data_IF_345418740001
#
_entry.id   IF_345418740001
#
_cell.length_a   1.000
_cell.length_b   1.000
_cell.length_c   1.000
_cell.angle_alpha   90.00
_cell.angle_beta   90.00
_cell.angle_gamma   90.00
#
_symmetry.space_group_name_H-M   'P 1'
#
loop_
_entity.id
_entity.type
_entity.pdbx_description
1 polymer ?
#
# COMPACT_ATOMS: atom_id res chain seq x y z
N UNK A 1 10.37 -40.99 -6.03
CA UNK A 1 11.45 -40.49 -6.08
C UNK A 1 11.60 -39.05 -7.06
N UNK A 2 11.94 -38.19 -7.13
CA UNK A 2 11.84 -37.28 -8.53
C UNK A 2 12.73 -36.94 -9.26
N UNK A 3 12.83 -37.70 -10.46
CA UNK A 3 13.60 -38.41 -11.35
C UNK A 3 14.23 -36.90 -12.36
N UNK A 4 13.43 -35.68 -12.49
CA UNK A 4 13.69 -34.82 -13.05
C UNK A 4 13.07 -34.12 -13.08
N UNK A 5 12.94 -32.61 -13.59
CA UNK A 5 12.35 -31.48 -13.01
C UNK A 5 12.51 -30.69 -14.85
N UNK A 6 11.63 -30.88 -15.55
CA UNK A 6 11.19 -30.20 -16.83
C UNK A 6 10.65 -28.81 -17.41
N UNK A 7 11.29 -27.61 -17.49
CA UNK A 7 10.31 -26.45 -18.46
C UNK A 7 9.50 -26.92 -19.51
N UNK A 8 8.48 -26.60 -19.79
CA UNK A 8 7.60 -26.81 -20.89
C UNK A 8 7.04 -25.61 -21.42
N UNK A 9 6.68 -25.41 -22.99
CA UNK A 9 6.08 -24.41 -23.48
C UNK A 9 4.16 -24.84 -23.09
N UNK A 10 3.45 -23.91 -22.92
CA UNK A 10 2.36 -23.80 -22.39
C UNK A 10 1.17 -23.97 -23.58
N UNK A 11 1.74 -23.52 -24.76
CA UNK A 11 0.84 -23.66 -25.90
C UNK A 11 0.99 -24.83 -26.37
N UNK A 12 2.31 -25.05 -26.77
CA UNK A 12 2.54 -26.26 -27.48
C UNK A 12 2.87 -27.37 -26.61
N UNK A 13 2.98 -27.73 -25.73
CA UNK A 13 2.93 -28.61 -24.79
C UNK A 13 4.83 -29.20 -24.66
N UNK A 14 5.29 -28.65 -25.03
CA UNK A 14 6.56 -29.18 -25.30
C UNK A 14 7.94 -28.72 -24.53
N UNK A 15 8.73 -29.91 -24.30
CA UNK A 15 9.85 -29.57 -22.75
C UNK A 15 10.55 -28.16 -23.62
N UNK A 16 10.86 -27.69 -23.13
CA UNK A 16 11.99 -26.43 -23.65
C UNK A 16 13.33 -26.31 -22.77
N UNK A 17 13.52 -27.24 -21.83
CA UNK A 17 14.76 -27.98 -20.62
C UNK A 17 14.65 -27.95 -19.55
N UNK A 18 15.71 -28.53 -19.43
CA UNK A 18 15.44 -29.46 -17.92
C UNK A 18 16.05 -28.65 -16.68
N UNK A 19 15.97 -28.50 -15.61
CA UNK A 19 15.91 -27.85 -14.12
C UNK A 19 16.30 -28.59 -12.79
N UNK A 20 17.56 -28.23 -12.04
CA UNK A 20 18.00 -28.89 -10.77
C UNK A 20 17.25 -28.72 -9.68
N UNK A 21 16.47 -27.93 -9.81
CA UNK A 21 15.40 -27.51 -8.49
C UNK A 21 14.39 -26.71 -8.86
N UNK A 22 13.61 -26.59 -7.77
CA UNK A 22 12.41 -25.49 -8.08
C UNK A 22 11.83 -25.27 -6.62
N UNK A 23 11.67 -23.62 -6.50
CA UNK A 23 10.69 -22.84 -5.59
C UNK A 23 9.16 -23.18 -5.71
N UNK A 24 8.43 -23.07 -5.16
CA UNK A 24 7.19 -23.20 -4.98
C UNK A 24 6.67 -22.11 -3.79
N UNK A 25 6.26 -20.94 -4.52
CA UNK A 25 5.63 -19.79 -3.10
C UNK A 25 4.22 -20.10 -3.18
N UNK A 26 3.68 -20.13 -2.01
CA UNK A 26 2.27 -19.56 -1.41
C UNK A 26 1.26 -19.34 -3.35
N UNK A 27 0.61 -19.24 -3.42
CA UNK A 27 -0.11 -19.20 -4.57
C UNK A 27 -1.66 -17.85 -4.49
N UNK A 28 -1.68 -17.76 -2.96
CA UNK A 28 -2.51 -17.13 -2.33
C UNK A 28 -1.26 -16.58 -0.91
N UNK A 29 -2.21 -15.24 -0.18
CA UNK A 29 -1.97 -14.99 1.42
C UNK A 29 -2.38 -15.84 2.10
N UNK A 30 -3.53 -16.14 1.93
CA UNK A 30 -4.30 -17.54 3.03
C UNK A 30 -4.28 -18.82 2.64
N UNK A 31 -3.50 -19.61 3.40
CA UNK A 31 -3.60 -20.66 2.92
C UNK A 31 -4.69 -21.10 4.44
N UNK A 32 -5.65 -22.03 3.84
CA UNK A 32 -6.68 -23.18 4.05
C UNK A 32 -6.20 -24.00 5.02
N UNK A 33 -5.49 -23.90 5.96
CA UNK A 33 -5.16 -25.39 6.84
C UNK A 33 -6.16 -25.77 8.48
N UNK A 34 -6.06 -26.67 8.93
CA UNK A 34 -7.31 -27.03 9.93
C UNK A 34 -6.99 -26.10 10.75
N UNK A 35 -5.76 -25.31 10.93
CA UNK A 35 -5.25 -24.36 12.18
C UNK A 35 -5.72 -22.84 11.75
N UNK A 36 -5.31 -22.49 10.74
CA UNK A 36 -6.31 -21.36 9.93
C UNK A 36 -7.76 -21.10 10.26
N UNK A 37 -8.58 -22.03 9.41
CA UNK A 37 -9.74 -21.88 9.40
C UNK A 37 -10.13 -22.12 11.27
N UNK A 38 -9.69 -23.10 11.75
CA UNK A 38 -9.83 -22.88 13.49
C UNK A 38 -9.86 -21.11 13.85
N UNK A 39 -8.46 -20.64 13.51
CA UNK A 39 -8.39 -19.67 14.03
C UNK A 39 -9.64 -18.47 13.23
N UNK A 40 -10.12 -18.24 11.92
CA UNK A 40 -10.72 -17.65 11.61
C UNK A 40 -12.34 -17.77 12.52
N UNK A 41 -12.39 -19.23 12.16
CA UNK A 41 -13.71 -19.23 12.94
C UNK A 41 -14.16 -18.46 14.19
N UNK A 42 -12.57 -18.27 15.09
CA UNK A 42 -12.83 -17.90 16.66
C UNK A 42 -12.80 -16.44 16.46
N UNK A 43 -11.78 -16.27 15.60
CA UNK A 43 -12.13 -14.65 15.34
C UNK A 43 -13.10 -13.94 14.65
N UNK A 44 -13.56 -14.60 13.50
CA UNK A 44 -14.81 -14.55 13.38
C UNK A 44 -15.70 -13.74 13.79
N UNK A 45 -16.35 -15.26 14.93
CA UNK A 45 -17.31 -14.98 15.79
C UNK A 45 -17.20 -14.17 17.16
N UNK A 46 -15.91 -13.90 17.54
CA UNK A 46 -15.42 -12.48 18.33
C UNK A 46 -15.16 -11.34 17.47
N UNK A 47 -15.48 -11.43 16.60
CA UNK A 47 -15.51 -10.03 16.06
C UNK A 47 -16.89 -9.25 15.84
N UNK A 48 -17.93 -10.63 15.34
CA UNK A 48 -19.06 -10.47 15.04
C UNK A 48 -20.42 -10.99 15.52
N UNK A 49 -19.82 -11.76 16.25
CA UNK A 49 -21.07 -13.14 16.96
C UNK A 49 -21.22 -13.96 16.11
N UNK A 50 -21.93 -15.03 16.52
CA UNK A 50 -22.68 -16.09 15.92
C UNK A 50 -22.91 -15.73 14.77
N UNK A 51 -22.24 -16.69 13.61
CA UNK A 51 -23.18 -16.39 12.72
C UNK A 51 -24.23 -16.74 11.54
N UNK A 52 -24.82 -16.10 10.92
CA UNK A 52 -26.30 -16.41 10.61
C UNK A 52 -26.27 -17.67 9.17
N UNK A 53 -27.18 -17.90 9.23
CA UNK A 53 -27.38 -19.49 8.67
C UNK A 53 -26.58 -19.14 7.14
N UNK A 54 -27.05 -17.65 6.59
CA UNK A 54 -26.29 -17.45 5.32
C UNK A 54 -25.98 -16.85 5.60
N UNK A 55 -24.65 -17.07 5.78
CA UNK A 55 -22.83 -16.29 5.91
C UNK A 55 -22.24 -17.54 5.25
N UNK A 56 -22.25 -17.40 3.70
CA UNK A 56 -21.68 -17.66 3.04
C UNK A 56 -20.15 -17.93 3.07
N UNK A 57 -19.94 -17.06 3.52
CA UNK A 57 -17.89 -16.77 3.64
C UNK A 57 -17.85 -17.34 4.98
N UNK A 58 -18.25 -17.62 5.88
CA UNK A 58 -18.40 -18.39 7.46
C UNK A 58 -18.42 -19.66 6.49
N UNK A 59 -19.40 -20.29 6.28
CA UNK A 59 -19.30 -21.84 5.79
C UNK A 59 -18.71 -22.42 4.92
N UNK A 60 -18.47 -21.20 3.23
CA UNK A 60 -17.49 -21.62 2.68
C UNK A 60 -15.97 -21.78 3.26
N UNK A 61 -15.49 -21.15 4.34
CA UNK A 61 -13.98 -20.96 4.90
C UNK A 61 -13.90 -22.02 5.77
N UNK A 62 -15.54 -22.38 6.77
CA UNK A 62 -15.05 -23.43 7.68
C UNK A 62 -15.64 -24.95 6.78
N UNK A 63 -15.81 -25.11 5.66
CA UNK A 63 -15.69 -26.36 4.87
C UNK A 63 -14.29 -26.33 4.20
N UNK A 64 -13.28 -25.65 4.53
CA UNK A 64 -12.18 -25.45 3.55
C UNK A 64 -12.13 -25.24 1.93
N UNK A 65 -13.06 -24.21 1.59
CA UNK A 65 -13.42 -23.78 0.46
C UNK A 65 -12.77 -22.19 0.75
N UNK A 66 -12.23 -22.18 -0.81
CA UNK A 66 -12.16 -20.65 -1.03
C UNK A 66 -13.37 -19.93 -1.06
N UNK A 67 -13.63 -18.66 -0.34
CA UNK A 67 -14.74 -17.47 -0.97
C UNK A 67 -13.95 -16.15 -1.62
N UNK A 68 -14.72 -15.57 -3.02
CA UNK A 68 -14.23 -14.61 -3.55
C UNK A 68 -13.88 -13.27 -2.51
N UNK A 69 -12.77 -12.40 -2.68
CA UNK A 69 -12.56 -11.57 -1.71
C UNK A 69 -12.32 -11.75 -0.71
N UNK A 70 -12.06 -13.34 0.12
CA UNK A 70 -11.60 -13.69 1.35
C UNK A 70 -10.59 -12.68 2.08
N UNK A 71 -9.54 -12.62 1.35
CA UNK A 71 -8.89 -11.31 1.75
C UNK A 71 -9.07 -9.96 2.49
N UNK A 72 -10.38 -10.02 2.02
CA UNK A 72 -10.72 -8.53 2.83
C UNK A 72 -11.27 -9.24 4.91
N UNK A 73 -10.76 -10.19 4.66
CA UNK A 73 -10.80 -10.88 6.46
C UNK A 73 -9.29 -11.51 7.01
N UNK A 74 -8.37 -10.95 6.19
CA UNK A 74 -7.48 -11.66 6.19
C UNK A 74 -6.56 -11.99 7.41
N UNK A 75 -6.80 -10.99 8.51
CA UNK A 75 -6.46 -10.72 9.41
C UNK A 75 -6.60 -11.96 10.80
N UNK A 76 -7.89 -12.15 10.40
CA UNK A 76 -8.64 -13.21 10.66
C UNK A 76 -8.16 -14.65 10.76
N UNK A 77 -7.35 -14.59 9.99
CA UNK A 77 -6.41 -16.09 9.51
C UNK A 77 -5.37 -16.35 10.21
N UNK A 78 -4.56 -15.45 10.48
CA UNK A 78 -3.10 -15.14 11.15
C UNK A 78 -3.44 -14.88 12.85
N UNK A 79 -2.38 -14.62 13.58
CA UNK A 79 -2.04 -13.92 14.56
C UNK A 79 -1.64 -12.84 14.83
N UNK A 80 -0.92 -12.35 13.44
CA UNK A 80 -0.81 -10.68 13.71
C UNK A 80 -0.02 -10.80 12.23
N UNK A 81 -1.03 -9.68 10.99
CA UNK A 81 0.26 -9.33 10.06
C UNK A 81 0.96 -8.28 10.04
N UNK A 82 2.09 -8.59 9.57
CA UNK A 82 3.28 -8.16 9.59
C UNK A 82 2.89 -7.21 7.83
N UNK A 83 3.82 -5.82 7.81
CA UNK A 83 4.30 -4.92 7.30
C UNK A 83 5.62 -4.84 6.68
N UNK A 84 5.55 -4.49 5.11
CA UNK A 84 7.09 -4.01 4.70
C UNK A 84 8.05 -3.98 5.60
N UNK A 85 7.80 -3.01 6.59
CA UNK A 85 8.69 -2.58 7.38
C UNK A 85 9.32 -3.96 8.32
N UNK A 86 8.86 -5.12 8.48
CA UNK A 86 8.83 -6.13 9.47
C UNK A 86 10.32 -6.66 8.70
N UNK A 87 9.95 -6.79 7.06
CA UNK A 87 10.56 -7.55 6.26
C UNK A 87 12.20 -6.98 5.94
N UNK A 88 11.86 -5.08 5.61
CA UNK A 88 13.37 -4.61 5.79
C UNK A 88 14.01 -3.27 6.76
N UNK A 89 13.93 -4.52 8.12
CA UNK A 89 14.26 -3.90 9.50
C UNK A 89 15.14 -2.46 9.37
N UNK A 90 16.33 -2.39 8.70
CA UNK A 90 17.40 -1.87 8.63
C UNK A 90 17.37 -0.48 7.40
N UNK A 91 16.34 -0.55 6.89
CA UNK A 91 16.11 0.24 5.83
C UNK A 91 15.66 1.44 5.83
N UNK A 92 16.37 2.51 5.44
CA UNK A 92 15.36 3.58 5.76
C UNK A 92 14.14 4.04 4.59
N UNK A 93 13.11 4.86 5.42
CA UNK A 93 12.05 4.47 5.02
C UNK A 93 12.09 6.33 4.49
N UNK A 94 11.60 6.65 3.18
CA UNK A 94 11.81 8.03 2.37
C UNK A 94 10.79 8.52 2.10
N UNK A 95 10.17 9.64 2.58
CA UNK A 95 8.75 9.92 2.54
C UNK A 95 8.62 11.43 1.07
N UNK A 96 8.48 11.07 0.17
CA UNK A 96 7.96 12.03 -0.48
C UNK A 96 7.41 13.36 -0.57
N UNK A 97 7.32 14.30 -0.44
CA UNK A 97 6.56 15.92 -0.17
C UNK A 97 5.20 15.86 0.25
N UNK A 98 4.78 14.83 -0.72
CA UNK A 98 2.92 15.20 -0.04
C UNK A 98 2.37 13.48 0.42
N UNK A 99 3.48 12.83 0.89
CA UNK A 99 3.40 11.39 1.20
C UNK A 99 2.48 11.36 2.71
N UNK A 100 2.35 12.02 3.55
CA UNK A 100 1.41 12.33 4.82
C UNK A 100 0.54 12.67 4.20
N UNK A 101 0.18 13.72 3.81
CA UNK A 101 -1.04 14.45 3.23
C UNK A 101 -2.11 12.75 2.64
N UNK A 102 -1.21 12.67 1.51
CA UNK A 102 -1.77 11.30 0.42
C UNK A 102 -2.27 9.97 1.71
N UNK A 103 -1.59 10.14 2.77
CA UNK A 103 -1.50 8.88 3.26
C UNK A 103 -2.62 9.23 4.39
N UNK A 104 -2.94 10.47 5.20
CA UNK A 104 -4.34 11.12 5.79
C UNK A 104 -5.43 10.86 4.61
N UNK A 105 -5.14 11.13 3.83
CA UNK A 105 -6.79 11.49 3.18
C UNK A 105 -6.88 9.83 2.59
N UNK A 106 -5.96 9.39 1.95
CA UNK A 106 -5.93 7.72 1.70
C UNK A 106 -6.80 6.74 2.96
N UNK A 107 -6.42 7.28 4.24
CA UNK A 107 -7.06 6.79 5.93
C UNK A 107 -8.25 7.36 5.91
N UNK A 108 -8.86 9.15 5.51
CA UNK A 108 -9.87 8.87 5.95
C UNK A 108 -10.57 8.04 4.26
N UNK A 109 -10.85 8.11 3.45
CA UNK A 109 -11.33 7.31 2.58
C UNK A 109 -11.90 5.58 2.51
N UNK A 110 -10.38 4.90 3.85
CA UNK A 110 -10.74 4.51 4.49
C UNK A 110 -11.29 3.57 5.49
N UNK A 111 -11.91 4.41 5.94
CA UNK A 111 -12.96 5.02 7.13
C UNK A 111 -14.15 5.15 6.77
N UNK A 112 -14.40 6.17 5.53
CA UNK A 112 -15.92 6.22 5.23
C UNK A 112 -16.23 5.15 4.57
N UNK A 113 -16.17 4.17 3.73
CA UNK A 113 -15.76 2.77 3.29
C UNK A 113 -16.06 1.56 4.28
N UNK A 114 -15.17 1.88 5.32
CA UNK A 114 -15.46 1.04 6.27
C UNK A 114 -16.99 1.39 6.87
N UNK A 115 -17.46 2.68 7.34
CA UNK A 115 -18.59 3.04 8.11
C UNK A 115 -19.81 3.15 7.17
N UNK A 116 -19.51 3.09 5.44
CA UNK A 116 -20.85 2.95 4.75
C UNK A 116 -20.99 1.05 4.33
N UNK A 117 -19.70 0.51 4.66
CA UNK A 117 -20.53 -1.25 4.71
C UNK A 117 -21.16 -1.20 5.81
N UNK A 118 -20.43 -0.80 7.01
CA UNK A 118 -21.08 -1.13 8.30
C UNK A 118 -22.43 -0.88 8.50
N UNK A 119 -22.45 0.30 7.88
CA UNK A 119 -24.09 0.91 7.85
C UNK A 119 -24.72 0.01 7.08
N UNK A 120 -24.51 -0.14 5.91
CA UNK A 120 -25.31 -1.18 5.07
C UNK A 120 -25.66 -2.28 5.30
N UNK A 121 -24.90 -3.13 6.09
CA UNK A 121 -25.13 -4.30 6.87
C UNK A 121 -26.09 -4.41 8.28
N UNK A 122 -26.19 -2.93 8.42
CA UNK A 122 -27.21 -2.83 9.79
C UNK A 122 -28.80 -2.52 8.95
N UNK A 123 -28.99 -2.07 7.66
CA UNK A 123 -29.69 -1.75 7.16
C UNK A 123 -30.59 -2.70 5.85
N UNK A 124 -29.50 -4.07 5.91
CA UNK A 124 -30.07 -4.51 4.62
C UNK A 124 -30.96 -5.40 5.02
N UNK A 125 -31.85 -5.27 3.97
CA UNK A 125 -33.07 -6.18 3.75
C UNK A 125 -32.41 -8.00 3.84
N UNK A 126 -33.36 -8.43 4.29
CA UNK A 126 -33.17 -9.80 5.27
C UNK A 126 -32.53 -10.53 3.97
N UNK A 127 -32.48 -10.20 2.45
CA UNK A 127 -31.78 -11.55 1.42
C UNK A 127 -30.61 -10.58 0.79
N UNK A 128 -30.00 -9.53 1.52
CA UNK A 128 -28.71 -9.21 0.98
C UNK A 128 -27.17 -9.62 1.44
N UNK A 129 -26.68 -11.24 0.95
CA UNK A 129 -25.73 -11.36 1.70
C UNK A 129 -24.62 -10.73 2.54
N UNK A 130 -24.68 -10.83 3.54
CA UNK A 130 -24.16 -9.35 4.84
C UNK A 130 -22.79 -9.88 4.48
N UNK A 131 -22.10 -7.89 4.38
CA UNK A 131 -20.78 -8.36 4.52
C UNK A 131 -20.68 -7.72 5.51
N UNK A 132 -19.57 -8.29 6.09
CA UNK A 132 -19.19 -7.93 7.59
C UNK A 132 -17.85 -7.39 7.48
N UNK A 133 -17.83 -5.87 7.66
CA UNK A 133 -16.59 -5.55 7.08
C UNK A 133 -15.24 -5.93 8.57
N UNK A 134 -13.97 -5.80 7.96
CA UNK A 134 -12.81 -5.89 9.51
C UNK A 134 -12.80 -4.71 9.72
N UNK A 135 -12.30 -4.30 10.92
CA UNK A 135 -11.94 -2.75 11.37
C UNK A 135 -10.89 -2.69 10.84
N UNK A 136 -10.49 -1.50 9.97
CA UNK A 136 -9.55 -0.91 9.12
C UNK A 136 -8.26 -1.14 10.01
N UNK A 137 -8.15 -0.92 11.36
CA UNK A 137 -6.68 -1.23 12.17
C UNK A 137 -5.95 -2.28 11.95
N UNK A 138 -6.86 -3.40 11.36
CA UNK A 138 -5.94 -4.64 11.36
C UNK A 138 -4.89 -4.93 10.55
N UNK A 139 -5.80 -4.05 8.83
CA UNK A 139 -5.31 -4.31 7.59
C UNK A 139 -4.33 -3.21 7.55
N UNK A 140 -4.55 -2.14 7.73
CA UNK A 140 -3.76 -0.64 7.25
C UNK A 140 -3.43 0.03 8.43
N UNK A 141 -2.10 0.58 7.89
CA UNK A 141 -1.36 1.70 8.55
C UNK A 141 -2.20 3.22 8.75
N UNK A 142 -2.20 3.81 9.68
CA UNK A 142 -2.63 4.94 9.91
C UNK A 142 -1.56 5.99 10.12
N UNK A 143 -2.20 7.54 9.75
CA UNK A 143 -1.65 8.33 10.04
C UNK A 143 -0.50 8.24 11.88
N UNK A 144 -1.35 7.82 12.66
CA UNK A 144 -1.48 7.45 14.13
C UNK A 144 -0.11 6.43 14.51
N UNK A 145 -0.43 5.42 13.70
CA UNK A 145 0.66 4.67 14.12
C UNK A 145 1.58 4.03 12.59
N UNK A 146 1.84 5.06 11.66
CA UNK A 146 2.90 4.76 11.05
C UNK A 146 4.08 4.90 12.00
N UNK A 147 4.32 5.90 12.39
CA UNK A 147 5.02 6.10 13.78
C UNK A 147 6.26 5.37 14.33
N UNK A 148 5.12 5.05 14.82
CA UNK A 148 5.55 3.37 15.56
C UNK A 148 5.91 2.15 15.08
N UNK A 149 5.03 1.71 13.46
CA UNK A 149 5.37 0.94 12.59
C UNK A 149 6.88 1.28 12.16
N UNK A 150 7.73 2.48 12.06
CA UNK A 150 8.49 2.54 11.35
C UNK A 150 9.64 2.12 12.45
N UNK A 151 9.50 1.82 13.88
CA UNK A 151 10.40 1.54 14.86
C UNK A 151 11.65 2.55 14.69
N UNK A 152 13.05 2.14 15.19
CA UNK A 152 14.06 2.94 15.16
C UNK A 152 14.70 3.47 14.16
N UNK A 153 14.62 3.22 12.69
CA UNK A 153 15.20 3.12 11.13
C UNK A 153 15.23 4.74 10.96
N UNK A 154 15.59 5.50 10.56
CA UNK A 154 15.67 6.59 9.73
C UNK A 154 14.37 6.65 8.69
N UNK A 155 13.69 7.98 9.05
CA UNK A 155 12.68 8.25 8.51
C UNK A 155 13.14 10.08 7.69
N UNK A 156 13.15 9.12 6.44
CA UNK A 156 13.38 11.13 5.69
C UNK A 156 12.03 11.43 5.05
N UNK A 157 11.81 13.00 5.14
CA UNK A 157 11.11 13.85 4.30
C UNK A 157 11.68 14.28 3.09
N UNK A 158 11.25 14.32 2.32
CA UNK A 158 11.28 15.17 1.08
C UNK A 158 10.14 16.64 0.96
N UNK A 159 10.93 17.72 1.02
CA UNK A 159 10.50 18.85 0.96
C UNK A 159 10.82 19.78 0.09
N UNK A 160 10.13 20.25 -0.59
CA UNK A 160 9.90 21.52 -1.99
C UNK A 160 10.19 22.72 -0.92
N UNK A 161 10.21 23.19 0.11
CA UNK A 161 10.30 24.21 0.93
C UNK A 161 11.47 24.15 2.04
N UNK A 162 12.39 25.44 2.16
CA UNK A 162 13.39 25.37 3.23
C UNK A 162 12.35 25.23 4.60
N UNK A 163 13.11 24.45 5.10
CA UNK A 163 12.65 24.33 6.46
C UNK A 163 14.27 24.54 7.34
N UNK A 164 13.41 25.48 8.46
CA UNK A 164 14.52 25.89 9.50
C UNK A 164 14.36 25.00 10.49
N UNK A 165 16.25 25.16 10.76
CA UNK A 165 17.07 23.84 11.51
C UNK A 165 17.00 24.52 12.78
N UNK A 166 15.38 23.81 13.35
CA UNK A 166 14.86 24.21 14.42
C UNK A 166 13.88 23.29 14.77
N UNK A 167 14.18 22.12 15.54
CA UNK A 167 12.95 21.13 15.85
C UNK A 167 13.86 19.73 15.86
N UNK A 168 15.39 19.29 16.48
CA UNK A 168 15.71 18.09 16.50
C UNK A 168 15.54 17.23 14.96
N UNK A 169 14.81 17.43 14.14
CA UNK A 169 15.17 17.07 12.68
C UNK A 169 16.28 17.53 12.37
N UNK A 170 17.17 16.43 11.44
CA UNK A 170 18.43 17.30 10.91
C UNK A 170 18.06 17.94 9.60
N UNK A 171 18.65 18.79 9.33
CA UNK A 171 17.52 19.68 8.00
C UNK A 171 18.96 19.35 6.82
N UNK A 172 18.51 18.98 5.43
CA UNK A 172 19.73 18.61 4.37
C UNK A 172 19.74 19.68 3.39
N UNK A 173 19.66 20.57 2.70
CA UNK A 173 19.78 21.97 1.57
C UNK A 173 19.79 21.11 0.48
N UNK A 174 19.12 20.72 -0.44
CA UNK A 174 19.69 20.01 -2.07
C UNK A 174 20.02 20.81 -2.75
N UNK A 175 20.23 22.27 -2.43
CA UNK A 175 20.80 23.52 -3.30
C UNK A 175 20.18 23.66 -4.27
N UNK A 176 19.10 23.21 -4.60
CA UNK A 176 18.13 23.95 -5.23
C UNK A 176 17.64 25.39 -5.44
N UNK A 177 17.32 25.93 -6.54
CA UNK A 177 16.51 27.63 -6.56
C UNK A 177 15.53 27.62 -7.51
N UNK A 178 14.79 28.63 -6.77
CA UNK A 178 13.63 28.66 -8.02
C UNK A 178 14.09 29.72 -9.19
N UNK A 179 13.83 29.18 -10.18
CA UNK A 179 14.03 29.43 -11.60
C UNK A 179 13.35 31.15 -11.53
N UNK A 180 14.14 31.90 -12.75
CA UNK A 180 14.38 33.00 -13.20
C UNK A 180 12.47 33.10 -13.37
N UNK A 181 11.66 34.07 -12.80
CA UNK A 181 10.36 33.79 -13.86
C UNK A 181 10.23 35.34 -14.87
N UNK A 182 9.47 35.02 -15.49
CA UNK A 182 9.53 35.66 -16.90
C UNK A 182 8.19 36.68 -16.81
N UNK A 183 7.69 36.53 -15.78
CA UNK A 183 6.25 37.17 -15.85
C UNK A 183 6.09 38.53 -16.61
N UNK A 184 7.24 39.26 -15.97
CA UNK A 184 7.36 40.66 -16.57
C UNK A 184 7.18 40.77 -18.19
N UNK A 185 8.19 40.02 -18.71
CA UNK A 185 8.55 39.91 -20.12
C UNK A 185 7.01 39.43 -20.79
N UNK A 186 6.16 38.25 -20.47
CA UNK A 186 4.96 37.87 -20.79
C UNK A 186 3.69 38.63 -21.00
N UNK A 187 4.27 40.10 -20.00
CA UNK A 187 2.96 40.78 -19.82
C UNK A 187 3.57 42.16 -20.72
N UNK A 188 4.51 42.73 -21.24
CA UNK A 188 4.41 43.51 -22.22
C UNK A 188 4.47 42.96 -23.83
N UNK A 189 3.39 43.47 -24.56
CA UNK A 189 3.14 42.72 -25.82
C UNK A 189 4.90 43.31 -26.79
N UNK A 190 5.61 44.26 -26.49
CA UNK A 190 6.49 44.68 -27.07
C UNK A 190 7.59 43.60 -27.28
N UNK A 191 7.92 42.74 -25.82
CA UNK A 191 9.11 41.65 -25.59
C UNK A 191 8.48 40.37 -26.39
N UNK A 192 9.08 39.85 -27.21
CA UNK A 192 9.28 38.45 -27.13
C UNK A 192 10.07 37.60 -25.93
N UNK A 193 9.31 37.00 -25.32
CA UNK A 193 9.49 36.08 -24.14
C UNK A 193 10.31 34.88 -24.30
N UNK A 194 10.66 34.52 -25.62
CA UNK A 194 10.97 33.34 -25.93
C UNK A 194 12.84 33.67 -26.45
N UNK A 195 13.08 34.74 -26.85
CA UNK A 195 14.55 35.51 -26.92
C UNK A 195 14.87 35.48 -25.43
N UNK A 196 14.22 35.96 -24.47
CA UNK A 196 14.95 36.08 -23.59
C UNK A 196 15.21 35.42 -22.65
N UNK A 197 14.27 34.13 -22.64
CA UNK A 197 14.61 33.04 -22.20
C UNK A 197 15.56 31.82 -22.78
N UNK A 198 16.06 31.99 -23.88
CA UNK A 198 17.05 31.50 -24.89
C UNK A 198 18.11 32.72 -24.01
N UNK A 199 18.25 33.35 -24.10
CA UNK A 199 19.20 34.60 -23.57
C UNK A 199 20.12 33.58 -22.30
N UNK A 200 18.76 33.96 -21.44
CA UNK A 200 19.06 33.52 -19.68
C UNK A 200 19.57 32.10 -19.47
N UNK A 201 18.92 30.90 -20.49
CA UNK A 201 19.52 29.83 -20.36
C UNK A 201 20.56 29.46 -21.02
N UNK A 202 21.22 30.45 -21.87
CA UNK A 202 22.61 30.67 -22.68
C UNK A 202 23.57 31.07 -21.36
N UNK A 203 23.18 32.25 -20.51
CA UNK A 203 24.17 32.68 -19.45
C UNK A 203 24.09 31.54 -18.34
N UNK A 204 23.16 30.99 -18.27
CA UNK A 204 23.71 30.00 -16.76
C UNK A 204 24.36 28.88 -17.56
N UNK A 205 24.24 28.23 -18.63
CA UNK A 205 25.20 27.50 -19.45
C UNK A 205 26.88 28.30 -19.23
N UNK A 206 26.65 29.35 -19.77
CA UNK A 206 28.09 29.86 -19.78
C UNK A 206 28.67 30.02 -18.14
N UNK A 207 27.15 30.26 -16.72
CA UNK A 207 28.62 30.54 -15.91
C UNK A 207 28.26 28.92 -15.12
N UNK A 208 28.27 27.46 -16.30
CA UNK A 208 27.96 26.45 -15.28
C UNK A 208 27.05 25.78 -14.18
N UNK A 209 26.00 26.83 -14.40
CA UNK A 209 24.74 26.25 -13.54
C UNK A 209 23.76 25.29 -14.12
#
# INVERSE_FOLDING_TARGET
TLESIRVFDVATQRTTGQRKSMSLQAMSEVALTPETISRFRRSYIEAFGAPSRDDALYAAVSEGRRFAGMEHWLPFFYERLETVFDYLPDAPVVFDHLAHEALAERHTLILDHYEARRKQADSALKDAVPYKPVAPDLLYLSPDNLKASLGPREDIDFTVFDAPDVGGKKVFHAGSRHGRSFAEERADPNVNVFDVVVKHIADERAARR
#
